data_IF_241800536952
#
_entry.id   IF_241800536952
#
_cell.length_a   1.000
_cell.length_b   1.000
_cell.length_c   1.000
_cell.angle_alpha   90.00
_cell.angle_beta   90.00
_cell.angle_gamma   90.00
#
_symmetry.space_group_name_H-M   'P 1'
#
loop_
_entity.id
_entity.type
_entity.pdbx_description
1 polymer ?
#
# COMPACT_ATOMS: atom_id res chain seq x y z
N UNK A 1 9.09 -21.56 22.30
CA UNK A 1 9.98 -20.54 21.36
C UNK A 1 11.25 -20.08 21.75
N UNK A 2 11.92 -20.79 22.84
CA UNK A 2 13.18 -20.48 23.58
C UNK A 2 14.33 -21.32 22.90
N UNK A 3 13.92 -22.04 21.55
CA UNK A 3 14.94 -22.94 20.99
C UNK A 3 15.15 -21.75 19.72
N UNK A 4 16.57 -20.96 19.33
CA UNK A 4 16.51 -20.34 18.48
C UNK A 4 16.56 -21.19 17.07
N UNK A 5 17.11 -22.50 17.63
CA UNK A 5 17.16 -23.39 16.05
C UNK A 5 16.17 -23.44 15.29
N UNK A 6 15.09 -23.24 16.28
CA UNK A 6 13.32 -24.12 15.63
C UNK A 6 12.45 -22.63 14.92
N UNK A 7 12.91 -21.54 15.23
CA UNK A 7 12.55 -20.23 15.22
C UNK A 7 12.14 -19.83 13.52
N UNK A 8 13.53 -19.99 12.35
CA UNK A 8 12.92 -20.01 10.88
C UNK A 8 12.31 -21.09 11.09
N UNK A 9 12.38 -22.67 11.32
CA UNK A 9 11.62 -23.30 10.39
C UNK A 9 10.35 -23.32 10.98
N UNK A 10 10.01 -22.57 11.90
CA UNK A 10 8.35 -21.98 12.61
C UNK A 10 7.82 -21.23 11.86
N UNK A 11 8.35 -20.28 11.73
CA UNK A 11 8.47 -18.64 10.90
C UNK A 11 7.83 -19.21 9.30
N UNK A 12 8.91 -20.18 8.58
CA UNK A 12 8.95 -20.64 7.11
C UNK A 12 7.24 -21.47 7.36
N UNK A 13 7.18 -22.27 8.16
CA UNK A 13 5.70 -23.09 8.33
C UNK A 13 4.63 -22.17 8.81
N UNK A 14 4.43 -20.88 9.40
CA UNK A 14 4.01 -20.40 9.40
C UNK A 14 3.75 -19.73 8.47
N UNK A 15 4.51 -19.16 7.25
CA UNK A 15 4.02 -18.38 6.32
C UNK A 15 3.58 -19.41 4.91
N UNK A 16 4.22 -20.51 4.62
CA UNK A 16 3.40 -21.95 4.16
C UNK A 16 1.98 -22.01 4.29
N UNK A 17 1.64 -21.78 5.90
CA UNK A 17 0.38 -22.47 5.55
C UNK A 17 -0.66 -21.15 5.47
N UNK A 18 -0.11 -19.91 6.11
CA UNK A 18 -0.50 -18.62 5.79
C UNK A 18 -0.94 -18.67 4.44
N UNK A 19 0.14 -18.67 3.30
CA UNK A 19 0.18 -19.08 2.00
C UNK A 19 -1.27 -19.99 1.25
N UNK A 20 -1.45 -20.70 2.19
CA UNK A 20 -2.44 -21.95 1.57
C UNK A 20 -3.81 -21.37 1.85
N UNK A 21 -4.52 -21.49 0.86
CA UNK A 21 -6.06 -20.59 1.59
C UNK A 21 -6.87 -21.42 2.28
N UNK A 22 -6.90 -22.82 1.64
CA UNK A 22 -7.86 -23.47 2.58
C UNK A 22 -7.27 -23.74 4.20
N UNK A 23 -6.25 -23.64 4.36
CA UNK A 23 -5.58 -23.25 6.21
C UNK A 23 -5.46 -21.81 6.43
N UNK A 24 -6.19 -21.27 6.17
CA UNK A 24 -6.07 -19.31 6.36
C UNK A 24 -7.05 -19.68 7.96
N UNK A 25 -8.12 -20.07 7.20
CA UNK A 25 -9.06 -20.10 8.86
C UNK A 25 -8.87 -20.47 9.66
N UNK A 26 -8.22 -22.08 10.03
CA UNK A 26 -7.63 -23.21 10.55
C UNK A 26 -6.61 -22.25 11.54
N UNK A 27 -5.90 -21.91 10.78
CA UNK A 27 -4.36 -20.86 11.03
C UNK A 27 -4.92 -19.72 12.08
N UNK A 28 -6.05 -18.87 11.54
CA UNK A 28 -6.67 -17.77 12.01
C UNK A 28 -6.90 -18.47 13.68
N UNK A 29 -7.66 -19.19 13.79
CA UNK A 29 -8.78 -19.98 14.87
C UNK A 29 -7.45 -20.31 15.70
N UNK A 30 -6.88 -21.18 15.60
CA UNK A 30 -5.36 -21.55 16.03
C UNK A 30 -4.12 -20.90 16.44
N UNK A 31 -4.80 -19.30 16.51
CA UNK A 31 -4.12 -18.15 17.02
C UNK A 31 -2.55 -17.92 16.36
N UNK A 32 -2.55 -18.57 15.00
CA UNK A 32 -1.83 -18.42 14.43
C UNK A 32 -1.04 -16.94 14.02
N UNK A 33 -1.86 -15.97 14.35
CA UNK A 33 -1.40 -14.94 14.25
C UNK A 33 -0.64 -14.34 15.57
N UNK A 34 -1.18 -14.38 16.38
CA UNK A 34 -0.44 -14.21 17.79
C UNK A 34 0.94 -15.17 17.91
N UNK A 35 1.14 -16.10 17.32
CA UNK A 35 2.32 -16.95 17.16
C UNK A 35 3.35 -15.62 16.03
N UNK A 36 2.76 -15.58 15.40
CA UNK A 36 4.07 -14.50 14.41
C UNK A 36 3.48 -13.48 14.73
N UNK A 37 3.37 -12.84 15.41
CA UNK A 37 3.39 -11.16 16.02
C UNK A 37 4.31 -11.55 17.50
N UNK A 38 4.52 -12.65 18.19
CA UNK A 38 5.38 -12.84 19.64
C UNK A 38 6.76 -13.03 18.64
N UNK A 39 7.11 -14.08 17.61
CA UNK A 39 7.83 -14.61 16.40
C UNK A 39 8.84 -13.31 16.30
N UNK A 40 8.05 -12.26 15.36
CA UNK A 40 8.63 -10.96 15.23
C UNK A 40 9.01 -9.60 16.36
N UNK A 41 8.13 -9.79 17.59
CA UNK A 41 8.58 -8.95 18.64
C UNK A 41 9.61 -9.40 19.53
N UNK A 42 9.40 -10.38 20.41
CA UNK A 42 9.53 -10.93 21.52
C UNK A 42 11.15 -11.99 21.62
N UNK A 43 10.88 -12.57 20.49
CA UNK A 43 11.86 -13.65 20.38
C UNK A 43 13.09 -13.79 19.37
N UNK A 44 12.65 -13.43 17.97
CA UNK A 44 13.87 -13.31 17.32
C UNK A 44 14.11 -11.63 16.90
N UNK A 45 13.90 -10.65 17.40
CA UNK A 45 14.13 -9.21 16.63
C UNK A 45 15.20 -9.18 16.05
N UNK A 46 16.54 -9.81 15.84
CA UNK A 46 18.01 -9.84 14.92
C UNK A 46 17.65 -10.34 13.48
N UNK A 47 16.82 -11.69 13.52
CA UNK A 47 16.72 -12.72 12.65
C UNK A 47 15.73 -12.30 11.57
N UNK A 48 16.49 -11.48 10.55
CA UNK A 48 15.68 -11.18 8.78
C UNK A 48 15.00 -12.02 8.45
N UNK A 49 15.49 -13.31 8.40
CA UNK A 49 14.63 -14.21 7.86
C UNK A 49 13.42 -14.52 8.52
N UNK A 50 13.11 -14.56 9.91
CA UNK A 50 12.45 -14.88 10.67
C UNK A 50 11.07 -13.59 10.78
N UNK A 51 11.80 -12.49 10.65
CA UNK A 51 11.21 -10.98 10.42
C UNK A 51 10.24 -11.31 9.30
N UNK A 52 10.79 -11.52 7.97
CA UNK A 52 10.58 -12.04 6.95
C UNK A 52 9.25 -12.78 6.40
N UNK A 53 9.54 -14.04 6.96
CA UNK A 53 8.48 -14.85 7.19
C UNK A 53 6.98 -14.74 8.35
N UNK A 54 7.42 -13.26 9.14
CA UNK A 54 6.51 -13.19 9.58
C UNK A 54 5.70 -11.99 9.43
N UNK A 55 5.96 -11.22 8.24
CA UNK A 55 5.55 -10.04 7.36
C UNK A 55 4.40 -10.97 6.39
N UNK A 56 5.00 -11.54 5.51
CA UNK A 56 5.09 -12.43 4.81
C UNK A 56 3.50 -13.42 5.31
N UNK A 57 3.70 -14.03 6.50
CA UNK A 57 2.23 -14.80 6.96
C UNK A 57 1.32 -14.03 6.83
N UNK A 58 1.52 -12.54 7.26
CA UNK A 58 0.40 -11.56 7.77
C UNK A 58 -0.29 -11.18 6.32
N UNK A 59 0.99 -11.09 5.60
CA UNK A 59 0.56 -10.21 3.93
C UNK A 59 -0.62 -11.54 3.19
N UNK A 60 0.15 -12.74 3.13
CA UNK A 60 -0.54 -13.98 2.84
C UNK A 60 -2.23 -14.07 3.20
N UNK A 61 -2.28 -13.68 4.77
CA UNK A 61 -3.82 -14.06 5.18
C UNK A 61 -4.82 -12.99 4.85
N UNK A 62 -4.39 -11.55 4.29
CA UNK A 62 -5.06 -10.36 4.01
C UNK A 62 -5.15 -10.11 2.73
N UNK A 63 -4.07 -10.74 2.03
CA UNK A 63 -3.87 -10.72 0.20
C UNK A 63 -3.88 -11.67 -0.04
N UNK A 64 -4.88 -12.75 -0.03
CA UNK A 64 -5.04 -14.60 -0.15
C UNK A 64 -5.10 -13.92 -2.02
N UNK A 65 -4.16 -15.06 -2.29
CA UNK A 65 -3.76 -15.16 -4.26
C UNK A 65 -4.53 -16.18 -4.30
N UNK A 66 -5.54 -15.64 -5.44
CA UNK A 66 -6.41 -16.33 -6.23
C UNK A 66 -5.29 -17.12 -7.24
N UNK A 67 -4.86 -18.40 -7.09
CA UNK A 67 -4.08 -19.14 -7.67
C UNK A 67 -4.62 -19.88 -8.57
N UNK A 68 -6.21 -19.35 -9.21
CA UNK A 68 -6.46 -20.37 -9.91
C UNK A 68 -6.37 -18.72 -11.69
N UNK A 69 -5.10 -19.28 -12.16
CA UNK A 69 -4.46 -19.27 -13.43
C UNK A 69 -5.92 -19.47 -14.44
N UNK A 70 -6.46 -18.14 -14.64
CA UNK A 70 -7.18 -18.36 -15.99
C UNK A 70 -8.82 -18.69 -16.11
N UNK A 71 -9.19 -18.48 -14.83
CA UNK A 71 -10.25 -18.40 -15.11
C UNK A 71 -11.22 -17.13 -14.55
N UNK A 72 -11.92 -16.38 -15.56
CA UNK A 72 -12.86 -14.92 -15.61
C UNK A 72 -13.38 -14.78 -14.23
N UNK A 73 -12.87 -13.59 -13.40
CA UNK A 73 -12.72 -13.35 -12.54
C UNK A 73 -14.90 -13.61 -12.34
N UNK A 74 -15.23 -14.50 -11.55
CA UNK A 74 -16.59 -14.43 -11.13
C UNK A 74 -16.74 -13.11 -9.88
N UNK A 75 -17.88 -12.30 -9.81
CA UNK A 75 -18.19 -11.20 -9.17
C UNK A 75 -17.63 -12.06 -7.66
N UNK A 76 -16.92 -11.20 -6.91
CA UNK A 76 -16.21 -12.39 -5.84
C UNK A 76 -16.99 -13.00 -4.89
N UNK A 77 -17.21 -13.97 -4.61
CA UNK A 77 -18.28 -14.65 -3.92
C UNK A 77 -18.22 -14.04 -2.95
N UNK A 78 -19.67 -14.15 -2.48
CA UNK A 78 -20.00 -13.27 -0.78
C UNK A 78 -18.82 -13.82 0.06
N UNK A 79 -18.99 -15.64 0.59
CA UNK A 79 -17.99 -15.55 1.22
C UNK A 79 -16.58 -15.32 0.96
N UNK A 80 -16.27 -15.15 -0.19
CA UNK A 80 -14.49 -14.84 -0.39
C UNK A 80 -14.76 -13.35 0.31
N UNK A 81 -15.29 -12.33 0.31
CA UNK A 81 -15.17 -11.61 1.13
C UNK A 81 -15.71 -11.27 2.70
N UNK A 82 -16.32 -12.34 3.09
CA UNK A 82 -16.26 -13.07 4.32
C UNK A 82 -15.33 -13.32 4.91
N UNK A 83 -14.67 -13.85 4.07
CA UNK A 83 -13.43 -14.67 4.69
C UNK A 83 -12.18 -13.61 4.37
N UNK A 84 -12.43 -12.56 3.20
CA UNK A 84 -11.22 -11.33 3.72
C UNK A 84 -11.09 -11.00 4.73
N UNK A 85 -12.57 -10.28 4.90
CA UNK A 85 -12.79 -9.55 6.42
C UNK A 85 -12.83 -10.54 7.73
N UNK A 86 -12.79 -11.29 7.62
CA UNK A 86 -12.40 -12.47 8.64
C UNK A 86 -10.82 -12.05 9.09
N UNK A 87 -10.48 -12.56 7.94
CA UNK A 87 -8.75 -12.59 8.26
C UNK A 87 -8.08 -11.02 8.36
N UNK A 88 -8.70 -9.97 7.67
CA UNK A 88 -8.54 -8.42 7.90
C UNK A 88 -8.92 -8.64 9.99
N UNK A 89 -10.38 -8.52 10.26
CA UNK A 89 -10.29 -8.94 11.73
C UNK A 89 -8.82 -9.61 12.78
N UNK A 90 -8.75 -11.09 11.77
CA UNK A 90 -8.17 -11.46 12.94
C UNK A 90 -6.58 -11.54 13.10
N UNK A 91 -6.56 -10.24 12.09
CA UNK A 91 -4.99 -9.94 12.08
C UNK A 91 -4.95 -8.53 13.32
N UNK A 92 -6.02 -8.27 12.80
CA UNK A 92 -6.15 -6.27 13.40
C UNK A 92 -6.33 -6.67 14.93
N UNK A 93 -6.74 -7.84 15.53
CA UNK A 93 -7.22 -8.30 16.96
C UNK A 93 -5.75 -8.49 17.31
N UNK A 94 -5.37 -9.29 16.84
CA UNK A 94 -3.95 -10.09 17.03
C UNK A 94 -3.17 -9.01 17.26
N UNK A 95 -2.96 -7.54 17.11
CA UNK A 95 -1.80 -6.78 16.95
C UNK A 95 -0.81 -6.61 15.82
N UNK A 96 -1.60 -7.65 14.72
CA UNK A 96 -0.88 -7.63 13.10
C UNK A 96 -0.49 -6.05 12.24
N UNK A 97 -1.29 -4.88 13.07
CA UNK A 97 -1.23 -3.75 11.99
C UNK A 97 0.24 -2.96 12.73
N UNK A 98 0.09 -2.88 13.95
CA UNK A 98 1.03 -2.51 15.02
C UNK A 98 3.06 -3.05 14.58
N UNK A 99 2.83 -4.73 14.53
CA UNK A 99 4.13 -5.32 13.60
C UNK A 99 3.94 -4.79 12.12
N UNK A 100 3.45 -4.83 11.72
CA UNK A 100 3.61 -3.83 10.01
C UNK A 100 3.63 -2.95 9.91
N UNK A 101 3.58 -2.12 10.86
CA UNK A 101 3.68 -0.31 10.59
C UNK A 101 4.87 -0.91 11.76
N UNK A 102 5.27 -1.09 12.45
CA UNK A 102 6.60 -1.24 13.35
C UNK A 102 7.99 -2.08 11.91
N UNK A 103 7.53 -2.86 11.00
CA UNK A 103 8.39 -2.89 9.87
C UNK A 103 8.90 -2.17 9.13
N UNK A 104 7.38 -1.05 8.95
CA UNK A 104 7.84 -0.23 8.27
C UNK A 104 8.75 0.87 8.61
N UNK A 105 8.91 0.69 10.28
CA UNK A 105 9.11 1.95 10.76
C UNK A 105 11.10 1.87 10.27
N UNK A 106 11.37 0.31 11.00
CA UNK A 106 12.31 0.08 11.98
C UNK A 106 13.52 -1.00 11.00
N UNK A 107 13.04 -1.29 9.91
CA UNK A 107 13.93 -2.82 8.47
C UNK A 107 14.05 -1.68 8.04
N UNK A 108 16.26 -1.76 7.78
CA UNK A 108 16.34 -1.26 6.99
C UNK A 108 16.35 -2.78 5.28
N UNK A 109 15.96 -3.40 5.46
CA UNK A 109 15.55 -4.55 4.38
C UNK A 109 14.68 -4.14 3.71
N UNK A 110 14.63 -3.72 2.03
CA UNK A 110 13.59 -3.00 1.64
C UNK A 110 12.50 -4.19 1.21
N UNK A 111 12.79 -5.60 1.31
CA UNK A 111 11.85 -6.53 1.06
C UNK A 111 10.65 -6.79 2.38
N UNK A 112 11.29 -6.47 3.55
CA UNK A 112 10.32 -6.73 4.23
C UNK A 112 9.24 -5.13 4.82
N UNK A 113 10.06 -3.99 4.07
CA UNK A 113 9.86 -3.16 4.20
C UNK A 113 8.34 -3.05 3.07
N UNK A 114 9.27 -3.96 2.09
CA UNK A 114 7.87 -3.16 0.80
C UNK A 114 6.43 -4.59 0.89
N UNK A 115 6.95 -5.48 1.44
CA UNK A 115 6.39 -6.72 2.37
C UNK A 115 4.85 -5.88 3.20
N UNK A 116 5.43 -5.38 4.36
CA UNK A 116 4.85 -4.99 5.21
C UNK A 116 4.02 -4.03 4.54
N UNK A 117 3.93 -2.87 4.04
CA UNK A 117 3.27 -1.82 3.35
C UNK A 117 2.58 -2.59 2.32
N UNK A 118 2.68 -4.35 1.32
CA UNK A 118 1.35 -4.60 0.84
C UNK A 118 0.97 -4.96 1.63
N UNK A 119 0.99 -5.55 2.54
CA UNK A 119 -0.23 -6.15 3.42
C UNK A 119 -1.13 -4.99 3.86
N UNK A 120 -0.36 -3.52 4.37
CA UNK A 120 -1.54 -2.43 4.94
C UNK A 120 -2.41 -2.34 3.74
N UNK A 121 -2.13 -2.17 2.39
CA UNK A 121 -3.64 -1.87 1.33
C UNK A 121 -4.61 -2.51 1.79
N UNK A 122 -4.77 -4.02 1.77
CA UNK A 122 -6.68 -4.35 2.12
C UNK A 122 -6.96 -3.63 3.62
N UNK A 123 -5.99 -3.27 4.05
CA UNK A 123 -6.64 -2.32 5.37
C UNK A 123 -6.78 -1.03 5.33
N UNK A 124 -6.17 -0.25 4.42
CA UNK A 124 -6.41 0.96 3.89
C UNK A 124 -7.66 1.07 2.85
N UNK A 125 -7.69 -0.14 2.13
CA UNK A 125 -8.89 -0.13 1.14
C UNK A 125 -10.41 -0.18 2.43
N UNK A 126 -10.26 -0.77 3.25
CA UNK A 126 -11.78 -0.86 4.35
C UNK A 126 -11.52 0.37 4.98
N UNK A 127 -12.74 1.38 4.98
CA UNK A 127 -13.03 2.38 5.65
C UNK A 127 -13.32 2.00 7.27
N UNK A 128 -13.13 1.00 7.74
CA UNK A 128 -12.87 0.83 9.36
C UNK A 128 -12.00 0.40 9.86
N UNK A 129 -10.63 0.37 9.16
CA UNK A 129 -9.36 0.62 9.59
C UNK A 129 -8.56 1.67 9.23
N UNK A 130 -8.75 2.23 8.07
CA UNK A 130 -8.22 4.06 7.72
C UNK A 130 -8.29 4.61 8.57
N UNK A 131 -8.81 5.17 9.64
CA UNK A 131 -8.68 6.04 11.01
C UNK A 131 -7.93 5.47 11.97
N UNK A 132 -7.98 3.91 12.15
CA UNK A 132 -7.57 3.39 13.18
C UNK A 132 -5.33 3.25 12.66
N UNK A 133 -5.21 3.15 11.34
CA UNK A 133 -3.67 3.22 11.08
C UNK A 133 -3.22 4.15 11.02
N UNK A 134 -4.11 5.53 10.85
CA UNK A 134 -3.51 7.23 10.79
C UNK A 134 -3.88 7.37 12.25
N UNK A 135 -4.86 7.10 13.19
CA UNK A 135 -4.68 7.01 14.29
C UNK A 135 -3.42 7.34 15.06
N UNK A 136 -2.88 8.20 16.39
CA UNK A 136 -2.28 8.54 17.04
C UNK A 136 -1.72 7.11 17.70
N UNK A 137 -1.88 6.21 18.11
CA UNK A 137 -1.42 4.84 18.53
C UNK A 137 -0.65 4.39 17.49
N UNK A 138 -0.76 4.03 16.32
CA UNK A 138 -0.14 3.63 15.29
C UNK A 138 0.97 4.50 14.49
N UNK A 139 0.57 5.64 14.53
CA UNK A 139 1.67 6.70 13.74
C UNK A 139 1.44 6.23 12.21
N UNK A 140 0.30 5.64 11.20
CA UNK A 140 0.89 5.34 10.29
C UNK A 140 0.74 6.36 9.04
N UNK A 141 0.19 7.85 9.53
CA UNK A 141 0.38 8.76 8.30
C UNK A 141 2.08 9.49 8.31
N UNK A 142 3.13 9.22 9.68
CA UNK A 142 3.95 9.64 9.77
C UNK A 142 4.59 8.71 9.06
N UNK A 143 4.62 7.05 8.92
CA UNK A 143 5.75 6.38 8.81
C UNK A 143 5.16 6.43 7.61
N UNK A 144 4.00 6.17 6.83
CA UNK A 144 3.77 6.02 5.39
C UNK A 144 4.31 7.37 4.69
N UNK A 145 4.17 8.36 5.00
CA UNK A 145 4.47 9.78 4.49
C UNK A 145 6.03 9.93 4.52
N UNK A 146 7.17 9.28 5.05
CA UNK A 146 8.41 9.30 5.27
C UNK A 146 8.69 8.50 3.73
N UNK A 147 7.89 7.50 2.94
CA UNK A 147 8.08 6.64 2.22
C UNK A 147 8.48 7.56 0.65
N UNK A 148 7.93 8.64 0.74
CA UNK A 148 7.82 9.47 -0.47
C UNK A 148 8.77 10.25 -0.96
N UNK A 149 9.71 10.20 0.31
CA UNK A 149 10.67 10.47 -0.45
C UNK A 149 12.17 9.69 -0.25
N UNK A 150 11.15 8.09 -0.44
CA UNK A 150 12.46 6.94 -1.04
C UNK A 150 13.10 6.82 -2.09
N UNK A 151 14.34 6.80 -2.08
CA UNK A 151 15.23 6.49 -3.49
C UNK A 151 15.11 5.44 -3.78
N UNK A 152 13.75 4.46 -3.53
CA UNK A 152 13.15 3.33 -3.93
C UNK A 152 11.83 3.60 -4.09
N UNK A 153 11.97 3.65 -6.05
CA UNK A 153 10.96 3.62 -6.66
C UNK A 153 9.26 2.83 -5.99
N UNK A 154 9.54 1.17 -6.07
CA UNK A 154 8.43 0.68 -5.33
C UNK A 154 8.20 1.49 -4.12
N UNK A 155 8.66 1.83 -3.48
CA UNK A 155 8.20 1.90 -2.05
C UNK A 155 7.71 3.23 -1.97
N UNK A 156 8.22 3.99 -2.70
CA UNK A 156 7.50 5.06 -3.32
C UNK A 156 5.68 4.86 -3.72
N UNK A 157 5.85 4.37 -4.51
CA UNK A 157 4.73 3.76 -5.53
C UNK A 157 3.32 3.32 -4.32
N UNK A 158 4.05 2.29 -3.51
CA UNK A 158 3.18 1.81 -2.67
C UNK A 158 2.71 2.59 -1.26
N UNK A 159 3.73 3.40 -0.78
CA UNK A 159 3.12 4.85 -0.44
C UNK A 159 1.88 6.39 -0.52
N UNK A 160 2.54 6.39 -1.58
CA UNK A 160 1.34 6.88 -2.60
C UNK A 160 0.03 6.37 -2.46
N UNK A 161 -0.22 5.06 -3.06
CA UNK A 161 -1.23 4.60 -2.94
C UNK A 161 -1.95 4.14 -1.70
N UNK A 162 -0.90 3.98 -0.58
CA UNK A 162 -1.61 3.88 0.41
C UNK A 162 -2.20 5.24 1.41
N UNK A 163 -1.37 6.33 1.00
CA UNK A 163 -1.84 7.65 1.45
C UNK A 163 -3.22 8.12 0.86
N UNK A 164 -3.25 7.76 -0.98
CA UNK A 164 -4.56 7.91 -1.36
C UNK A 164 -5.76 7.31 -0.57
N UNK A 165 -5.66 6.15 0.00
CA UNK A 165 -6.67 5.37 0.68
C UNK A 165 -6.72 6.37 2.07
N UNK A 166 -5.52 6.36 2.58
CA UNK A 166 -5.89 6.58 4.40
C UNK A 166 -5.86 8.46 4.30
N UNK A 167 -5.90 9.09 3.50
CA UNK A 167 -6.20 10.31 3.63
C UNK A 167 -7.84 10.78 2.71
N UNK A 168 -8.42 9.22 2.42
CA UNK A 168 -9.82 9.77 2.84
C UNK A 168 -10.65 9.95 3.86
N UNK A 169 -9.97 9.64 4.98
CA UNK A 169 -10.23 9.69 6.38
C UNK A 169 -9.97 11.13 6.82
N UNK A 170 -11.00 11.91 7.82
CA UNK A 170 -11.00 13.14 8.00
C UNK A 170 -9.70 13.64 9.28
N UNK A 171 -9.77 12.47 10.15
CA UNK A 171 -8.76 12.61 11.19
C UNK A 171 -7.59 12.40 10.55
N UNK A 172 -7.12 11.33 9.50
CA UNK A 172 -5.71 11.54 9.11
C UNK A 172 -5.28 12.34 8.22
N UNK A 173 -6.20 13.08 7.48
CA UNK A 173 -6.21 14.42 6.87
C UNK A 173 -5.50 15.29 7.67
N UNK A 174 -6.33 15.75 8.84
CA UNK A 174 -5.87 16.33 10.06
C UNK A 174 -3.99 15.96 10.36
N UNK A 175 -4.30 15.05 10.60
CA UNK A 175 -2.89 14.13 11.09
C UNK A 175 -1.62 14.64 9.80
N UNK A 176 -1.78 14.48 9.01
CA UNK A 176 -0.91 14.77 7.85
C UNK A 176 -0.80 16.27 7.37
N UNK A 177 -1.23 16.88 7.47
CA UNK A 177 -1.30 18.60 7.45
C UNK A 177 -0.39 18.79 9.05
N UNK A 178 -0.75 18.43 9.81
CA UNK A 178 -0.17 18.75 11.38
C UNK A 178 1.51 18.01 10.68
N UNK A 179 2.00 17.63 10.39
CA UNK A 179 3.19 16.80 9.98
C UNK A 179 3.86 18.09 9.32
N UNK A 180 3.43 18.71 8.27
CA UNK A 180 3.78 19.78 7.27
C UNK A 180 3.91 20.87 8.27
N UNK A 181 3.07 21.51 8.86
CA UNK A 181 3.34 22.23 10.37
C UNK A 181 4.63 22.10 10.95
N UNK A 182 4.54 20.81 11.47
CA UNK A 182 5.59 20.91 12.33
C UNK A 182 7.24 20.49 11.81
N UNK A 183 7.33 20.45 10.40
CA UNK A 183 8.41 20.94 9.53
C UNK A 183 8.85 22.24 9.70
N UNK A 184 7.86 22.91 9.65
CA UNK A 184 8.21 24.52 9.24
C UNK A 184 8.17 25.41 10.45
N UNK A 185 7.77 24.94 11.49
CA UNK A 185 8.35 25.15 13.13
C UNK A 185 9.67 24.85 13.41
N UNK A 186 10.47 24.07 12.75
CA UNK A 186 11.33 23.92 12.99
C UNK A 186 12.68 25.10 12.42
N UNK A 187 12.23 26.26 11.71
CA UNK A 187 12.54 27.08 11.49
C UNK A 187 11.71 28.30 11.42
N UNK A 188 12.00 29.07 12.23
CA UNK A 188 11.43 30.50 12.30
C UNK A 188 9.65 30.71 12.59
N UNK A 189 9.23 31.30 13.94
CA UNK A 189 8.13 31.39 14.09
C UNK A 189 7.07 32.56 12.95
N UNK A 190 6.26 31.92 12.43
CA UNK A 190 5.15 32.48 12.10
C UNK A 190 3.58 31.57 11.92
N UNK A 191 2.91 32.61 12.88
CA UNK A 191 1.85 32.77 12.47
C UNK A 191 0.47 31.64 11.63
N UNK A 192 -0.08 30.38 13.33
CA UNK A 192 -1.60 30.04 12.94
C UNK A 192 -2.71 30.80 11.98
N UNK A 193 -2.53 30.44 10.92
CA UNK A 193 -3.83 30.09 10.01
C UNK A 193 -4.88 29.30 10.19
N UNK A 194 -5.51 29.07 10.78
CA UNK A 194 -6.62 27.75 11.09
C UNK A 194 -7.34 27.68 9.64
N UNK A 195 -6.94 26.88 8.37
CA UNK A 195 -7.41 26.63 7.75
C UNK A 195 -9.11 26.01 7.60
N UNK A 196 -9.85 26.81 6.90
CA UNK A 196 -11.72 26.48 7.61
C UNK A 196 -11.54 24.84 6.71
N UNK A 197 -13.18 24.58 7.05
CA UNK A 197 -12.93 23.19 6.76
C UNK A 197 -13.50 22.95 5.58
N UNK A 198 -13.60 24.41 4.35
CA UNK A 198 -13.90 23.85 3.00
C UNK A 198 -12.76 24.04 2.18
N UNK A 199 -11.70 24.20 2.66
CA UNK A 199 -10.09 24.39 2.14
C UNK A 199 -9.94 22.88 1.89
N UNK A 200 -9.81 21.43 2.70
CA UNK A 200 -9.77 20.60 2.89
C UNK A 200 -10.45 19.76 2.12
N UNK A 201 -11.39 20.09 1.50
CA UNK A 201 -12.11 19.42 -0.06
C UNK A 201 -11.36 19.47 -1.71
N UNK A 202 -10.95 20.53 -1.48
CA UNK A 202 -9.96 20.82 -3.02
C UNK A 202 -8.32 20.24 -2.63
N UNK A 203 -8.18 20.09 -1.90
CA UNK A 203 -6.73 19.78 -1.10
C UNK A 203 -6.61 18.24 -1.78
N UNK A 204 -7.62 17.28 -2.05
CA UNK A 204 -7.79 16.18 -2.48
C UNK A 204 -7.20 16.08 -4.00
N UNK A 205 -7.89 17.04 -4.34
CA UNK A 205 -7.10 17.16 -5.70
C UNK A 205 -6.03 18.10 -6.45
N UNK A 206 -5.14 18.11 -5.13
CA UNK A 206 -4.03 19.14 -5.13
C UNK A 206 -2.79 18.31 -5.18
N UNK A 207 -3.08 17.40 -4.34
CA UNK A 207 -1.91 16.32 -4.52
C UNK A 207 -1.41 15.93 -6.01
N UNK A 208 -0.24 15.97 -6.35
CA UNK A 208 0.19 16.51 -7.65
C UNK A 208 0.12 15.03 -7.72
N UNK A 209 -0.65 14.15 -8.58
CA UNK A 209 -0.91 12.95 -8.72
C UNK A 209 0.40 13.14 -10.14
N UNK A 210 1.62 12.11 -9.69
CA UNK A 210 2.47 12.13 -10.05
C UNK A 210 2.03 10.58 -11.80
N UNK A 211 1.60 11.86 -12.74
CA UNK A 211 1.38 10.99 -13.62
C UNK A 211 2.86 10.84 -14.26
N UNK A 212 3.29 9.82 -14.63
CA UNK A 212 4.65 9.35 -14.47
C UNK A 212 4.39 9.47 -15.97
N UNK A 213 5.71 10.21 -17.08
CA UNK A 213 5.71 10.38 -18.27
C UNK A 213 4.77 11.02 -19.10
N UNK A 214 4.84 12.21 -19.25
CA UNK A 214 4.22 12.61 -20.37
C UNK A 214 5.73 14.32 -20.49
N UNK A 215 6.74 13.85 -21.27
CA UNK A 215 7.91 14.71 -21.54
C UNK A 215 7.29 16.12 -21.87
N UNK A 216 7.32 17.25 -20.99
CA UNK A 216 6.74 18.49 -21.80
C UNK A 216 7.74 18.98 -22.33
N UNK A 217 7.44 19.65 -23.68
CA UNK A 217 7.87 20.62 -24.60
C UNK A 217 8.39 20.06 -25.43
N UNK A 218 8.17 20.05 -27.03
CA UNK A 218 8.79 20.98 -27.80
C UNK A 218 7.80 22.09 -27.84
N UNK A 219 7.97 23.45 -28.21
CA UNK A 219 7.39 24.59 -28.06
C UNK A 219 7.17 24.77 -29.59
N UNK A 220 6.05 25.42 -30.18
CA UNK A 220 5.92 26.04 -31.42
C UNK A 220 4.92 26.64 -31.06
N UNK A 221 4.82 28.41 -31.69
CA UNK A 221 4.65 29.54 -31.11
C UNK A 221 3.05 29.50 -32.19
N UNK A 222 1.27 30.34 -32.14
CA UNK A 222 0.78 30.49 -32.42
C UNK A 222 0.84 30.78 -33.99
N UNK A 223 -0.54 30.97 -34.93
CA UNK A 223 -0.76 31.15 -35.75
C UNK A 223 -1.45 30.04 -37.33
N UNK A 224 -2.89 30.66 -37.04
CA UNK A 224 -2.88 30.03 -38.37
C UNK A 224 -4.31 29.36 -38.89
N UNK A 225 -5.41 29.44 -39.26
CA UNK A 225 -7.11 28.89 -39.81
C UNK A 225 -6.36 27.74 -40.38
N UNK A 226 -7.32 26.69 -40.87
CA UNK A 226 -8.39 25.97 -41.93
C UNK A 226 -6.89 24.41 -42.17
N UNK A 227 -8.13 23.66 -42.60
CA UNK A 227 -8.33 22.71 -43.57
C UNK A 227 -7.63 21.63 -43.33
N UNK A 228 -8.37 20.50 -43.55
CA UNK A 228 -8.26 18.94 -43.29
C UNK A 228 -6.89 18.55 -43.56
N UNK A 229 -6.44 17.89 -43.11
CA UNK A 229 -5.35 16.82 -43.61
C UNK A 229 -4.86 15.70 -42.75
N UNK A 230 -4.75 13.82 -43.02
CA UNK A 230 -4.42 12.96 -42.14
C UNK A 230 -2.47 13.09 -42.48
N UNK A 231 -2.56 12.76 -41.27
CA UNK A 231 -1.34 12.71 -40.70
C UNK A 231 -1.20 11.06 -40.05
N UNK A 232 -1.15 9.75 -40.96
CA UNK A 232 -1.14 8.50 -40.01
C UNK A 232 0.22 8.23 -39.39
N UNK A 233 0.40 8.41 -38.12
CA UNK A 233 2.02 8.22 -37.46
C UNK A 233 1.76 6.76 -37.60
N UNK A 234 2.67 6.06 -38.27
CA UNK A 234 2.71 5.00 -37.77
C UNK A 234 3.40 4.35 -36.63
N UNK A 235 2.53 3.48 -35.85
CA UNK A 235 3.07 2.91 -34.38
C UNK A 235 3.88 1.97 -34.20
N UNK A 236 4.43 1.38 -35.57
CA UNK A 236 5.05 0.23 -35.71
C UNK A 236 6.49 -0.11 -34.68
N UNK A 237 6.94 1.02 -33.71
CA UNK A 237 8.07 1.15 -33.60
C UNK A 237 7.94 0.47 -31.59
N UNK A 238 5.91 1.02 -31.28
CA UNK A 238 5.77 1.17 -29.90
C UNK A 238 5.62 -0.47 -29.41
N UNK A 239 6.06 -1.17 -30.28
CA UNK A 239 4.59 -2.70 -29.55
C UNK A 239 5.72 -3.49 -28.84
N UNK A 240 7.45 -2.94 -28.95
CA UNK A 240 8.58 -3.70 -28.24
C UNK A 240 8.75 -2.96 -26.59
N UNK A 241 8.33 -2.25 -26.55
CA UNK A 241 8.37 -2.11 -24.97
C UNK A 241 7.21 -2.86 -24.04
N UNK A 242 6.58 -3.24 -24.54
CA UNK A 242 5.22 -4.14 -23.50
C UNK A 242 4.62 -5.62 -23.50
N UNK A 243 6.09 -5.59 -24.40
CA UNK A 243 5.96 -7.42 -24.60
C UNK A 243 7.10 -7.90 -23.60
N UNK A 244 6.71 -8.06 -22.62
CA UNK A 244 7.89 -8.55 -20.84
C UNK A 244 6.16 -9.29 -20.02
N UNK A 245 6.21 -10.22 -20.57
CA UNK A 245 5.06 -10.47 -19.77
C UNK A 245 4.83 -10.87 -18.40
N UNK A 246 3.36 -10.40 -17.94
CA UNK A 246 2.68 -10.98 -16.78
C UNK A 246 0.98 -10.15 -16.86
N UNK A 247 -0.01 -10.61 -16.72
CA UNK A 247 -1.21 -9.84 -17.06
C UNK A 247 -1.30 -8.38 -16.16
N UNK A 248 -0.72 -7.26 -16.43
CA UNK A 248 -1.09 -5.89 -15.96
C UNK A 248 -2.66 -5.91 -15.77
N UNK A 249 -3.78 -5.74 -14.61
CA UNK A 249 -4.50 -4.99 -14.55
C UNK A 249 -4.99 -3.68 -14.82
N UNK A 250 -4.09 -2.74 -15.11
CA UNK A 250 -4.21 -1.27 -15.17
C UNK A 250 -3.71 -0.95 -16.68
N UNK A 251 -4.76 -1.72 -16.92
CA UNK A 251 -5.12 -0.71 -18.26
C UNK A 251 -6.60 0.58 -17.99
N UNK A 252 -6.36 1.14 -17.77
CA UNK A 252 -7.36 2.22 -17.13
C UNK A 252 -7.32 3.18 -18.90
N UNK A 253 -9.21 1.85 -19.13
CA UNK A 253 -9.70 2.82 -20.41
C UNK A 253 -10.06 4.63 -19.85
N UNK A 254 -8.76 4.76 -21.01
CA UNK A 254 -9.60 6.32 -20.61
C UNK A 254 -11.06 6.74 -21.30
N UNK A 255 -12.03 7.02 -20.42
CA UNK A 255 -12.89 7.39 -21.47
C UNK A 255 -13.09 8.86 -22.32
N UNK A 256 -12.98 8.74 -23.26
CA UNK A 256 -13.06 10.18 -23.87
C UNK A 256 -14.56 10.77 -24.11
N UNK A 257 -14.85 11.71 -22.98
CA UNK A 257 -15.93 12.64 -22.68
C UNK A 257 -15.49 13.52 -23.85
N UNK A 258 -15.71 13.64 -25.10
CA UNK A 258 -16.38 14.52 -25.92
C UNK A 258 -18.08 15.60 -25.71
N UNK A 259 -17.74 16.77 -25.06
CA UNK A 259 -19.01 17.33 -24.84
C UNK A 259 -20.22 16.57 -24.80
#
# INVERSE_FOLDING_TARGET
LKDRRLAPHLALLCSTVAFGVDCQHEFLLQGGVRLVVRMYEEHFPDDEYVRLCCVLSILYLVSPTDNTTGQEKPAASRVQEENKAASLRGVAVAEGLRVLLAACENETHVEIVANALKALMPFAESELYRPIIGGPSLRGIDIVSSYLYSDNLELKQIAVFLLQHLLTSQANRRSFLALDRNRFDEGEDSAADILDEDDLEGLVDCLPIVRLGVPKKIASKSGGRTGESSNSLDLSGVNNIFAGGLHDPFVLKCADNRL
#
